data_IF_949722401381
#
_entry.id   IF_949722401381
#
_cell.length_a   1.000
_cell.length_b   1.000
_cell.length_c   1.000
_cell.angle_alpha   90.00
_cell.angle_beta   90.00
_cell.angle_gamma   90.00
#
_symmetry.space_group_name_H-M   'P 1'
#
loop_
_entity.id
_entity.type
_entity.pdbx_description
1 polymer ?
#
# COMPACT_ATOMS: atom_id res chain seq x y z
N UNK A 1 -39.06 29.05 -24.66
CA UNK A 1 -37.95 29.82 -24.06
C UNK A 1 -37.51 28.13 -24.06
N UNK A 2 -36.13 28.27 -23.96
CA UNK A 2 -35.26 27.05 -24.20
C UNK A 2 -35.18 26.69 -22.95
N UNK A 3 -35.46 25.25 -22.95
CA UNK A 3 -34.48 24.20 -22.40
C UNK A 3 -32.96 23.64 -22.78
N UNK A 4 -32.26 24.41 -22.06
CA UNK A 4 -31.17 23.87 -22.23
C UNK A 4 -30.67 22.83 -21.33
N UNK A 5 -31.00 21.73 -22.71
CA UNK A 5 -30.50 20.42 -22.25
C UNK A 5 -28.95 20.36 -22.21
N UNK A 6 -28.16 20.52 -20.76
CA UNK A 6 -26.81 20.63 -20.62
C UNK A 6 -26.67 19.18 -20.54
N UNK A 7 -25.90 18.70 -21.88
CA UNK A 7 -25.13 17.69 -22.13
C UNK A 7 -24.12 17.33 -21.24
N UNK A 8 -23.83 15.68 -20.64
CA UNK A 8 -23.19 14.96 -19.63
C UNK A 8 -22.09 15.71 -19.92
N UNK A 9 -21.15 16.05 -19.61
CA UNK A 9 -19.60 16.75 -19.65
C UNK A 9 -18.77 15.72 -20.55
N UNK A 10 -18.27 15.89 -21.46
CA UNK A 10 -17.69 15.15 -22.34
C UNK A 10 -17.12 13.91 -21.73
N UNK A 11 -17.10 12.45 -22.34
CA UNK A 11 -16.28 11.66 -21.60
C UNK A 11 -15.16 11.48 -20.73
N UNK A 12 -14.70 12.48 -21.53
CA UNK A 12 -13.09 12.61 -20.95
C UNK A 12 -12.96 13.39 -19.69
N UNK A 13 -13.74 13.70 -19.30
CA UNK A 13 -14.38 15.30 -17.76
C UNK A 13 -15.07 14.09 -16.85
N UNK A 14 -15.50 13.54 -17.40
CA UNK A 14 -16.66 12.06 -16.70
C UNK A 14 -14.97 11.10 -16.11
N UNK A 15 -14.29 10.46 -16.39
CA UNK A 15 -13.35 9.39 -16.55
C UNK A 15 -12.33 10.09 -15.33
N UNK A 16 -12.00 11.25 -15.66
CA UNK A 16 -11.39 12.51 -14.64
C UNK A 16 -11.83 12.84 -13.45
N UNK A 17 -12.74 13.05 -13.30
CA UNK A 17 -13.66 12.98 -12.10
C UNK A 17 -13.79 11.72 -11.77
N UNK A 18 -14.01 10.63 -11.96
CA UNK A 18 -14.24 9.80 -10.94
C UNK A 18 -12.76 9.08 -10.67
N UNK A 19 -11.87 9.34 -11.32
CA UNK A 19 -10.47 9.21 -11.15
C UNK A 19 -9.88 9.92 -10.01
N UNK A 20 -10.44 11.14 -9.84
CA UNK A 20 -9.91 12.26 -8.92
C UNK A 20 -10.68 11.65 -7.70
N UNK A 21 -11.75 11.54 -7.53
CA UNK A 21 -12.83 10.46 -7.04
C UNK A 21 -12.10 9.25 -5.94
N UNK A 22 -11.72 8.48 -7.14
CA UNK A 22 -11.12 7.43 -6.86
C UNK A 22 -10.17 7.40 -5.89
N UNK A 23 -8.87 8.35 -6.24
CA UNK A 23 -7.93 8.63 -5.58
C UNK A 23 -8.42 9.08 -4.45
N UNK A 24 -9.28 10.12 -4.02
CA UNK A 24 -9.53 10.27 -2.55
C UNK A 24 -10.59 9.15 -1.94
N UNK A 25 -11.25 8.28 -2.46
CA UNK A 25 -11.70 7.68 -1.46
C UNK A 25 -11.43 6.35 -1.76
N UNK A 26 -10.24 5.65 -2.37
CA UNK A 26 -9.62 4.59 -2.28
C UNK A 26 -9.94 3.49 -3.12
N UNK A 27 -11.28 3.86 -4.32
CA UNK A 27 -12.08 2.52 -4.98
C UNK A 27 -12.98 3.00 -5.21
N UNK A 28 -13.25 1.92 -6.29
CA UNK A 28 -14.92 2.68 -6.91
C UNK A 28 -16.16 2.09 -5.79
N UNK A 29 -15.77 0.81 -5.28
CA UNK A 29 -17.18 0.62 -4.35
C UNK A 29 -17.28 1.88 -3.33
N UNK A 30 -16.15 2.64 -3.25
CA UNK A 30 -16.09 3.80 -1.86
C UNK A 30 -16.87 4.79 -2.88
N UNK A 31 -16.47 5.06 -3.88
CA UNK A 31 -17.11 6.13 -4.85
C UNK A 31 -18.47 5.87 -4.76
N UNK A 32 -18.87 4.41 -4.88
CA UNK A 32 -20.41 3.87 -4.98
C UNK A 32 -21.13 4.55 -3.82
N UNK A 33 -20.56 4.00 -2.35
CA UNK A 33 -21.05 4.21 -1.37
C UNK A 33 -21.35 5.41 -0.98
N UNK A 34 -20.35 6.68 -1.51
CA UNK A 34 -20.25 8.12 -1.19
C UNK A 34 -21.77 8.52 -1.90
N UNK A 35 -21.54 8.19 -3.00
CA UNK A 35 -23.04 8.29 -4.32
C UNK A 35 -24.11 8.04 -3.67
N UNK A 36 -24.05 6.70 -2.75
CA UNK A 36 -25.53 6.51 -2.32
C UNK A 36 -25.55 7.05 -1.11
N UNK A 37 -24.92 7.71 -0.46
CA UNK A 37 -24.71 8.18 0.79
C UNK A 37 -25.48 9.53 0.52
N UNK A 38 -25.73 10.15 -0.89
CA UNK A 38 -26.67 11.65 -1.03
C UNK A 38 -28.00 10.86 -2.05
N UNK A 39 -27.86 9.84 -1.81
CA UNK A 39 -29.60 9.09 -2.25
C UNK A 39 -30.90 10.04 -2.14
N UNK A 40 -31.57 10.18 -2.99
CA UNK A 40 -32.82 10.28 -2.49
C UNK A 40 -33.80 9.50 -1.27
N UNK A 41 -32.81 8.32 -1.24
CA UNK A 41 -33.60 7.21 -0.32
C UNK A 41 -33.12 7.87 1.08
N UNK A 42 -33.73 8.03 2.23
CA UNK A 42 -33.88 8.64 3.16
C UNK A 42 -33.10 7.02 4.41
N UNK A 43 -33.47 6.26 3.92
CA UNK A 43 -32.52 4.93 4.68
C UNK A 43 -31.20 4.53 3.99
N UNK A 44 -31.22 5.52 2.94
CA UNK A 44 -29.71 5.13 2.18
C UNK A 44 -28.55 5.85 3.02
N UNK A 45 -29.07 7.38 3.45
CA UNK A 45 -28.86 8.84 4.02
C UNK A 45 -27.55 8.52 5.06
N UNK A 46 -26.31 8.51 4.77
CA UNK A 46 -25.33 8.73 5.73
C UNK A 46 -25.57 10.14 6.49
N UNK A 47 -25.47 10.16 7.89
CA UNK A 47 -25.66 11.43 8.41
C UNK A 47 -24.05 11.95 8.46
N UNK A 48 -23.78 13.52 8.33
CA UNK A 48 -22.50 13.97 7.91
C UNK A 48 -21.37 13.82 8.96
N UNK A 49 -21.63 14.04 9.98
CA UNK A 49 -20.55 12.88 11.15
C UNK A 49 -19.96 11.40 10.25
N UNK A 50 -20.90 10.88 10.26
CA UNK A 50 -20.30 9.39 9.87
C UNK A 50 -19.91 9.56 8.73
N UNK A 51 -20.09 10.34 7.12
CA UNK A 51 -19.09 10.67 6.26
C UNK A 51 -17.74 11.00 6.50
N UNK A 52 -17.89 11.94 7.56
CA UNK A 52 -16.78 12.65 7.93
C UNK A 52 -15.63 12.03 8.79
N UNK A 53 -15.98 10.72 9.54
CA UNK A 53 -15.36 9.99 10.09
C UNK A 53 -15.08 8.48 8.78
N UNK A 54 -15.52 8.75 7.81
CA UNK A 54 -15.67 7.72 6.77
C UNK A 54 -14.56 8.23 5.80
N UNK A 55 -14.52 9.38 5.72
CA UNK A 55 -13.91 10.15 4.37
C UNK A 55 -13.17 11.21 4.43
N UNK A 56 -13.47 11.84 5.83
CA UNK A 56 -12.41 13.19 6.32
C UNK A 56 -13.26 14.72 5.79
N UNK A 57 -12.23 15.22 5.69
CA UNK A 57 -12.48 16.01 4.81
C UNK A 57 -13.76 16.31 3.14
N UNK A 58 -14.71 16.09 2.95
CA UNK A 58 -15.30 15.76 1.34
C UNK A 58 -15.92 17.16 1.13
N UNK A 59 -15.60 18.20 1.83
CA UNK A 59 -16.87 19.83 1.48
C UNK A 59 -16.40 19.88 -0.02
N UNK A 60 -15.13 20.11 -0.38
CA UNK A 60 -15.16 20.75 -1.10
C UNK A 60 -14.92 19.82 -2.56
N UNK A 61 -15.17 18.25 -2.59
CA UNK A 61 -15.37 17.33 -3.26
C UNK A 61 -17.14 17.22 -3.68
N UNK A 62 -17.98 17.77 -2.27
CA UNK A 62 -19.16 18.07 -2.70
C UNK A 62 -19.30 19.03 -3.15
N UNK A 63 -18.77 20.19 -2.94
CA UNK A 63 -19.32 21.36 -4.09
C UNK A 63 -18.61 21.48 -5.60
N UNK A 64 -17.74 20.94 -5.36
CA UNK A 64 -17.30 20.27 -7.42
C UNK A 64 -18.38 19.54 -7.95
N UNK A 65 -18.98 18.51 -7.19
CA UNK A 65 -19.94 17.92 -7.43
C UNK A 65 -20.95 18.53 -7.55
N UNK A 66 -21.33 19.71 -6.97
CA UNK A 66 -22.73 20.75 -6.84
C UNK A 66 -22.06 21.40 -8.33
N UNK A 67 -21.20 21.98 -8.67
CA UNK A 67 -20.96 23.01 -9.71
C UNK A 67 -21.26 22.01 -11.06
N UNK A 68 -20.91 20.68 -10.72
CA UNK A 68 -20.85 19.80 -12.10
C UNK A 68 -22.78 19.26 -12.43
N UNK A 69 -23.39 19.74 -11.35
CA UNK A 69 -24.56 19.40 -11.17
C UNK A 69 -25.20 17.67 -11.10
N UNK A 70 -24.22 17.44 -10.72
CA UNK A 70 -24.72 16.19 -10.14
C UNK A 70 -24.90 15.66 -8.80
N UNK A 71 -24.64 16.42 -7.66
CA UNK A 71 -25.34 17.24 -6.42
C UNK A 71 -26.44 18.36 -6.31
N UNK A 72 -27.43 18.30 -5.90
CA UNK A 72 -28.46 19.52 -5.63
C UNK A 72 -28.68 19.46 -4.05
N UNK A 73 -28.36 20.71 -3.56
CA UNK A 73 -29.18 21.73 -2.77
C UNK A 73 -30.43 21.49 -2.38
N UNK A 74 -31.04 20.85 -1.11
CA UNK A 74 -32.67 20.67 -0.92
C UNK A 74 -33.01 21.33 0.33
N UNK A 75 -34.01 21.63 1.16
CA UNK A 75 -34.16 21.99 2.01
C UNK A 75 -34.52 20.95 3.32
N UNK A 76 -34.08 19.88 2.79
CA UNK A 76 -33.65 18.28 3.33
C UNK A 76 -32.60 18.09 2.85
N UNK A 77 -31.07 19.36 2.67
CA UNK A 77 -29.92 18.55 2.83
C UNK A 77 -29.64 18.18 0.96
N UNK A 78 -28.35 17.92 1.24
CA UNK A 78 -27.77 17.81 -0.48
C UNK A 78 -28.34 16.24 -0.65
N UNK A 79 -28.76 16.40 -1.81
CA UNK A 79 -29.25 15.16 -2.85
C UNK A 79 -29.15 14.63 -3.83
N UNK A 80 -28.63 13.97 -4.81
CA UNK A 80 -28.31 13.46 -6.52
C UNK A 80 -29.28 14.10 -7.17
N UNK A 81 -28.69 14.61 -7.91
CA UNK A 81 -29.20 14.69 -9.78
C UNK A 81 -30.01 14.14 -10.20
N UNK A 82 -30.40 14.06 -11.54
CA UNK A 82 -31.00 13.06 -12.26
C UNK A 82 -29.32 12.33 -12.91
N UNK A 83 -28.75 13.31 -13.20
CA UNK A 83 -26.81 13.16 -14.11
C UNK A 83 -26.15 12.53 -12.77
N UNK A 84 -26.40 12.83 -11.34
CA UNK A 84 -26.05 12.06 -10.46
C UNK A 84 -26.57 10.59 -10.29
N UNK A 85 -27.69 10.31 -10.37
CA UNK A 85 -27.87 8.31 -11.20
C UNK A 85 -27.51 8.30 -11.80
N UNK A 86 -27.46 8.72 -13.24
CA UNK A 86 -26.46 8.81 -14.09
C UNK A 86 -25.16 7.98 -14.30
N UNK A 87 -24.85 8.87 -13.63
CA UNK A 87 -22.94 8.82 -13.25
C UNK A 87 -22.56 7.45 -12.38
N UNK A 88 -23.80 7.22 -11.05
CA UNK A 88 -23.38 5.99 -10.20
C UNK A 88 -23.74 4.80 -10.73
N UNK A 89 -25.09 4.63 -11.78
CA UNK A 89 -25.14 3.39 -12.74
C UNK A 89 -23.74 3.32 -14.36
N UNK A 90 -23.08 4.38 -14.27
CA UNK A 90 -21.94 4.08 -15.03
C UNK A 90 -21.14 3.77 -14.56
N UNK A 91 -20.72 4.51 -13.32
CA UNK A 91 -19.79 3.72 -12.62
C UNK A 91 -19.98 1.68 -12.34
N UNK A 92 -21.41 1.58 -11.96
CA UNK A 92 -21.84 0.47 -11.45
C UNK A 92 -21.07 -0.38 -12.86
N UNK A 93 -22.01 -0.40 -14.13
CA UNK A 93 -21.97 -1.05 -15.16
C UNK A 93 -20.43 -0.77 -15.53
N UNK A 94 -19.03 -0.02 -15.43
CA UNK A 94 -18.45 0.23 -15.65
C UNK A 94 -17.14 0.30 -14.42
N UNK A 95 -17.38 -0.53 -13.59
CA UNK A 95 -16.38 -0.91 -12.41
C UNK A 95 -15.25 -1.80 -13.08
N UNK A 96 -15.32 -2.58 -13.85
CA UNK A 96 -14.40 -3.31 -13.31
C UNK A 96 -13.11 -2.79 -14.75
N UNK A 97 -13.81 -1.63 -15.59
CA UNK A 97 -12.29 -1.13 -16.26
C UNK A 97 -11.72 0.17 -15.37
N UNK A 98 -12.70 0.77 -14.82
CA UNK A 98 -12.73 1.87 -14.36
C UNK A 98 -11.50 1.63 -12.45
N UNK A 99 -11.53 -0.11 -12.09
CA UNK A 99 -10.28 -0.23 -11.22
C UNK A 99 -9.39 -0.62 -12.16
N UNK A 100 -9.42 -1.13 -12.94
CA UNK A 100 -8.43 -1.28 -14.13
C UNK A 100 -7.31 -0.38 -14.65
N UNK A 101 -7.64 1.28 -15.06
CA UNK A 101 -7.74 2.29 -14.88
C UNK A 101 -6.84 2.86 -13.54
N UNK A 102 -7.46 2.93 -12.68
CA UNK A 102 -7.14 3.70 -10.84
C UNK A 102 -5.54 2.76 -11.01
N UNK A 103 -6.09 0.99 -10.89
CA UNK A 103 -4.23 0.05 -10.72
C UNK A 103 -3.59 0.86 -11.70
N UNK A 104 -3.59 1.43 -12.89
CA UNK A 104 -2.79 1.42 -13.69
C UNK A 104 -1.95 2.91 -13.38
N UNK A 105 -3.15 3.95 -12.50
CA UNK A 105 -2.38 5.32 -12.29
C UNK A 105 -1.57 5.08 -11.06
N UNK A 106 -2.23 4.59 -10.37
CA UNK A 106 -1.42 3.53 -9.25
C UNK A 106 -0.18 3.70 -9.14
N UNK A 107 0.12 2.60 -10.32
CA UNK A 107 1.41 2.21 -10.58
C UNK A 107 2.48 3.40 -11.22
N UNK A 108 1.74 3.32 -12.08
CA UNK A 108 2.59 4.92 -12.45
C UNK A 108 2.67 6.43 -11.96
N UNK A 109 1.67 6.51 -10.67
CA UNK A 109 1.92 7.59 -9.67
C UNK A 109 3.55 7.80 -9.48
N UNK A 110 4.38 9.03 -9.86
CA UNK A 110 5.31 8.97 -9.50
C UNK A 110 5.31 9.36 -7.88
N UNK A 111 6.55 8.93 -6.93
CA UNK A 111 6.48 9.28 -6.22
C UNK A 111 7.11 10.80 -6.32
N UNK A 112 6.19 11.53 -5.80
CA UNK A 112 5.88 13.34 -5.93
C UNK A 112 5.53 13.61 -5.15
N UNK A 113 6.62 14.38 -4.39
CA UNK A 113 6.15 15.50 -3.41
C UNK A 113 7.57 15.76 -2.79
N UNK A 114 8.02 16.47 -2.06
CA UNK A 114 9.53 16.52 -0.89
C UNK A 114 8.46 16.23 0.08
N UNK A 115 8.57 15.24 0.28
CA UNK A 115 7.90 15.16 1.79
C UNK A 115 8.85 15.33 2.86
N UNK A 116 8.68 16.54 3.82
CA UNK A 116 9.59 16.54 4.83
C UNK A 116 9.21 15.35 5.88
N UNK A 117 10.51 14.35 6.01
CA UNK A 117 9.97 13.78 7.15
C UNK A 117 12.19 13.39 7.87
N UNK A 118 11.90 13.29 9.03
CA UNK A 118 12.81 13.27 9.71
C UNK A 118 13.11 11.13 9.55
N UNK A 119 14.33 11.03 9.83
CA UNK A 119 14.52 9.48 10.19
C UNK A 119 15.48 9.79 11.02
N UNK A 120 15.25 8.41 12.17
CA UNK A 120 15.76 8.46 13.01
C UNK A 120 16.06 7.13 13.43
N UNK A 121 17.10 6.42 13.34
CA UNK A 121 17.54 5.16 14.11
C UNK A 121 18.54 4.37 12.59
N UNK A 122 18.87 2.86 12.78
CA UNK A 122 19.52 2.58 12.11
C UNK A 122 18.96 0.91 12.42
N UNK A 123 18.93 0.26 11.32
CA UNK A 123 18.47 -1.55 11.27
C UNK A 123 19.97 -2.10 10.81
N UNK A 124 20.33 -3.46 11.43
CA UNK A 124 21.17 -4.13 10.48
C UNK A 124 20.40 -4.90 9.65
N UNK A 125 20.95 -5.23 8.94
CA UNK A 125 20.67 -5.81 7.35
C UNK A 125 20.77 -7.26 7.77
N UNK A 126 19.95 -7.99 7.81
CA UNK A 126 19.53 -9.48 7.95
C UNK A 126 18.54 -9.55 7.08
N UNK A 127 18.59 -10.13 5.65
CA UNK A 127 17.71 -10.57 4.60
C UNK A 127 18.04 -11.52 3.76
N UNK A 128 17.27 -11.86 3.62
CA UNK A 128 17.34 -13.83 2.91
C UNK A 128 17.06 -13.35 1.54
N UNK A 129 18.24 -13.54 0.56
CA UNK A 129 18.27 -13.35 -0.73
C UNK A 129 17.41 -14.82 -1.85
N UNK A 130 16.59 -14.37 -2.12
CA UNK A 130 15.84 -15.87 -3.64
C UNK A 130 16.79 -15.38 -5.03
N UNK A 131 17.50 -16.01 -5.72
CA UNK A 131 17.88 -16.55 -6.70
C UNK A 131 17.07 -16.94 -7.55
N UNK A 132 16.25 -16.34 -8.84
CA UNK A 132 15.79 -16.62 -9.74
C UNK A 132 16.21 -16.88 -11.14
N UNK A 133 16.43 -17.96 -12.46
CA UNK A 133 16.74 -18.14 -13.53
C UNK A 133 15.52 -16.53 -14.06
N UNK A 134 15.95 -15.68 -14.71
CA UNK A 134 15.32 -15.09 -16.20
C UNK A 134 15.82 -15.37 -17.52
N UNK A 135 14.88 -16.33 -17.44
CA UNK A 135 14.70 -17.17 -18.92
C UNK A 135 14.04 -15.80 -20.35
N UNK A 136 13.96 -14.95 -19.93
CA UNK A 136 13.83 -13.82 -21.10
C UNK A 136 15.13 -12.95 -21.64
N UNK A 137 16.49 -13.05 -20.45
CA UNK A 137 17.63 -12.37 -20.81
C UNK A 137 18.62 -13.71 -20.49
N UNK A 138 19.53 -13.73 -22.20
CA UNK A 138 20.72 -14.21 -21.59
C UNK A 138 22.02 -13.54 -21.71
N UNK A 139 22.91 -14.13 -21.48
CA UNK A 139 24.41 -13.57 -21.36
C UNK A 139 25.46 -14.62 -22.13
N UNK A 140 26.18 -13.83 -22.80
CA UNK A 140 27.57 -14.46 -23.02
C UNK A 140 28.33 -14.47 -22.21
N UNK A 141 28.95 -15.79 -21.80
CA UNK A 141 30.48 -15.95 -21.23
C UNK A 141 31.60 -15.81 -21.47
N UNK A 142 32.05 -14.67 -21.06
CA UNK A 142 33.59 -14.43 -21.70
C UNK A 142 34.58 -14.24 -20.80
N UNK A 143 34.24 -14.29 -19.76
CA UNK A 143 35.13 -14.74 -18.42
C UNK A 143 35.30 -16.24 -17.96
N UNK A 144 34.68 -17.29 -18.64
CA UNK A 144 34.92 -18.72 -18.14
C UNK A 144 34.57 -19.27 -17.26
N UNK A 145 33.57 -18.45 -16.42
CA UNK A 145 32.75 -18.59 -15.02
C UNK A 145 31.31 -18.78 -15.60
N UNK A 146 31.41 -20.64 -15.08
CA UNK A 146 30.11 -21.02 -15.09
C UNK A 146 29.23 -20.41 -14.17
N UNK A 147 28.47 -19.46 -14.54
CA UNK A 147 27.50 -18.56 -13.69
C UNK A 147 25.75 -18.78 -14.23
N UNK A 148 25.38 -20.35 -14.31
CA UNK A 148 23.86 -19.93 -14.32
C UNK A 148 23.49 -21.54 -15.20
N UNK A 149 22.05 -21.54 -16.04
CA UNK A 149 21.71 -22.75 -17.02
C UNK A 149 21.74 -22.66 -17.67
N UNK A 150 22.15 -23.08 -18.74
CA UNK A 150 22.90 -23.17 -20.29
C UNK A 150 21.54 -22.68 -20.98
N UNK A 151 21.26 -21.91 -21.92
CA UNK A 151 20.44 -21.11 -22.82
C UNK A 151 20.91 -22.22 -24.10
N UNK A 152 20.63 -23.30 -24.32
CA UNK A 152 20.48 -24.09 -25.07
C UNK A 152 20.47 -23.91 -26.85
N UNK A 153 19.06 -23.23 -26.71
CA UNK A 153 18.66 -22.56 -28.11
C UNK A 153 19.55 -21.68 -28.38
N UNK A 154 20.22 -20.47 -27.63
CA UNK A 154 20.57 -19.26 -27.52
C UNK A 154 22.41 -19.91 -28.19
N UNK A 155 22.32 -20.73 -27.52
CA UNK A 155 24.02 -21.12 -27.63
C UNK A 155 24.15 -22.11 -29.05
N UNK A 156 23.16 -23.33 -29.35
CA UNK A 156 23.23 -23.61 -30.83
C UNK A 156 23.06 -22.51 -31.59
N UNK A 157 22.02 -21.13 -32.24
CA UNK A 157 22.14 -20.63 -32.86
C UNK A 157 23.11 -19.81 -32.93
N UNK A 158 24.18 -19.36 -31.87
CA UNK A 158 25.47 -18.80 -32.09
C UNK A 158 26.62 -19.62 -32.54
N UNK A 159 26.47 -20.93 -31.59
CA UNK A 159 27.37 -21.92 -32.54
C UNK A 159 27.33 -21.87 -33.71
N UNK A 160 26.07 -21.69 -34.29
CA UNK A 160 25.85 -22.12 -36.13
C UNK A 160 26.72 -20.88 -36.64
N UNK A 161 26.05 -20.05 -36.59
CA UNK A 161 26.35 -18.59 -37.21
C UNK A 161 28.19 -18.42 -37.02
N UNK A 162 28.48 -18.55 -36.18
CA UNK A 162 29.88 -19.08 -35.70
C UNK A 162 30.88 -20.03 -36.66
N UNK A 163 30.27 -21.03 -36.93
CA UNK A 163 30.85 -22.19 -37.65
C UNK A 163 30.77 -22.11 -38.74
N UNK A 164 29.70 -21.28 -39.39
CA UNK A 164 29.32 -20.50 -40.73
C UNK A 164 30.33 -19.94 -41.45
N UNK A 165 30.84 -18.74 -40.00
CA UNK A 165 31.71 -17.78 -40.52
C UNK A 165 33.02 -18.21 -40.38
N UNK A 166 33.68 -19.15 -39.80
CA UNK A 166 34.78 -20.04 -39.75
C UNK A 166 35.24 -21.33 -40.66
N UNK A 167 33.78 -21.68 -41.39
CA UNK A 167 33.86 -22.39 -42.63
C UNK A 167 33.90 -23.73 -42.14
N UNK A 168 33.44 -23.70 -40.68
CA UNK A 168 33.11 -25.29 -40.36
C UNK A 168 32.58 -26.27 -40.91
N UNK A 169 32.62 -27.60 -41.27
CA UNK A 169 31.73 -28.42 -42.21
C UNK A 169 30.43 -28.86 -41.31
N UNK A 170 30.45 -28.60 -40.02
CA UNK A 170 29.19 -28.74 -39.45
C UNK A 170 29.22 -27.96 -38.19
N UNK A 171 28.26 -28.08 -37.44
CA UNK A 171 28.32 -27.79 -35.62
C UNK A 171 29.11 -27.82 -34.62
N UNK A 172 29.88 -26.78 -34.82
CA UNK A 172 30.79 -26.89 -33.45
C UNK A 172 30.84 -25.61 -33.08
N UNK A 173 30.32 -26.26 -31.32
CA UNK A 173 30.25 -25.38 -30.11
C UNK A 173 31.54 -25.18 -29.68
N UNK A 174 32.30 -24.10 -29.58
CA UNK A 174 33.17 -23.87 -28.20
C UNK A 174 32.61 -22.58 -27.75
N UNK A 175 33.19 -22.58 -26.35
CA UNK A 175 33.31 -21.87 -25.02
C UNK A 175 32.97 -20.55 -25.27
N UNK A 176 33.39 -19.69 -26.43
CA UNK A 176 32.87 -17.93 -26.83
C UNK A 176 31.03 -18.31 -27.54
N UNK A 177 30.46 -19.67 -27.76
CA UNK A 177 29.16 -19.80 -28.12
C UNK A 177 28.28 -19.79 -27.15
N UNK A 178 28.96 -20.30 -25.76
CA UNK A 178 28.05 -20.56 -25.15
C UNK A 178 27.45 -19.26 -24.19
N UNK A 179 25.85 -19.22 -23.87
CA UNK A 179 24.82 -18.58 -24.15
C UNK A 179 24.32 -18.74 -22.38
N UNK A 180 24.44 -18.06 -21.13
CA UNK A 180 23.48 -18.85 -20.34
C UNK A 180 22.32 -17.62 -20.01
N UNK A 181 21.33 -17.91 -19.04
CA UNK A 181 20.25 -17.62 -18.60
C UNK A 181 21.05 -16.08 -17.23
N UNK A 182 20.08 -15.20 -17.42
CA UNK A 182 20.73 -14.36 -16.26
C UNK A 182 20.17 -14.53 -14.75
N UNK A 183 20.80 -14.96 -14.34
CA UNK A 183 20.62 -15.44 -12.36
C UNK A 183 20.33 -14.07 -12.14
N UNK A 184 18.82 -13.52 -11.63
CA UNK A 184 18.44 -12.19 -10.60
C UNK A 184 18.33 -12.84 -9.11
N UNK A 185 18.72 -11.67 -8.48
CA UNK A 185 18.38 -12.45 -7.04
C UNK A 185 17.48 -11.17 -6.98
N UNK A 186 16.40 -11.97 -5.73
CA UNK A 186 15.47 -10.25 -5.09
C UNK A 186 15.18 -10.68 -4.01
N UNK A 187 14.90 -9.51 -2.97
CA UNK A 187 14.56 -9.71 -1.98
C UNK A 187 13.21 -9.93 -1.77
N UNK A 188 12.51 -10.87 -1.28
CA UNK A 188 11.06 -10.44 -0.99
C UNK A 188 10.91 -10.23 0.30
N UNK A 189 9.86 -8.89 0.71
CA UNK A 189 9.44 -8.34 1.58
C UNK A 189 8.44 -7.90 1.97
N UNK A 190 7.38 -9.26 3.06
CA UNK A 190 6.30 -9.49 3.30
C UNK A 190 5.85 -8.27 4.36
N UNK A 191 4.96 -7.40 3.96
CA UNK A 191 4.88 -6.72 4.95
C UNK A 191 3.55 -5.90 5.99
N UNK A 192 3.80 -6.18 7.06
CA UNK A 192 2.69 -6.49 8.13
C UNK A 192 2.32 -4.98 8.57
N UNK A 193 1.12 -4.08 8.08
CA UNK A 193 1.03 -3.19 8.39
C UNK A 193 0.27 -3.02 9.63
N UNK A 194 0.19 -2.12 10.72
CA UNK A 194 -0.16 -2.30 11.99
C UNK A 194 -0.82 -0.83 12.29
N UNK A 195 -1.80 -0.79 11.92
CA UNK A 195 -2.71 0.63 12.39
C UNK A 195 -3.31 0.83 13.40
N UNK A 196 -3.22 2.31 13.34
CA UNK A 196 -3.88 2.47 15.07
C UNK A 196 -5.04 3.34 14.56
N UNK A 197 -6.29 2.64 14.81
CA UNK A 197 -7.49 2.66 14.38
C UNK A 197 -8.30 3.39 15.46
N UNK A 198 -7.60 4.22 16.41
CA UNK A 198 -8.41 5.24 17.44
C UNK A 198 -9.01 6.40 16.75
N UNK A 199 -9.42 7.10 17.88
CA UNK A 199 -10.67 8.06 17.00
C UNK A 199 -9.83 9.37 16.59
N UNK A 200 -8.60 9.56 16.74
CA UNK A 200 -7.73 10.78 16.41
C UNK A 200 -7.32 10.16 15.01
N UNK A 201 -7.21 8.98 14.52
CA UNK A 201 -7.12 8.19 13.05
C UNK A 201 -8.25 8.51 12.05
N UNK A 202 -9.56 8.93 12.42
CA UNK A 202 -10.20 9.10 11.89
C UNK A 202 -10.19 9.78 10.74
N UNK A 203 -10.83 9.45 9.47
CA UNK A 203 -10.88 10.65 8.32
C UNK A 203 -9.79 10.42 7.82
N UNK A 204 -8.64 11.48 6.99
CA UNK A 204 -7.59 11.79 6.13
C UNK A 204 -6.83 10.46 6.63
N UNK A 205 -6.60 10.49 7.56
CA UNK A 205 -4.93 9.48 8.04
C UNK A 205 -5.47 7.93 7.94
N UNK A 206 -6.77 7.40 8.53
CA UNK A 206 -6.91 6.17 8.29
C UNK A 206 -7.31 5.91 6.61
N UNK A 207 -7.47 6.73 5.63
CA UNK A 207 -7.54 6.48 3.96
C UNK A 207 -5.97 6.46 3.77
N UNK A 208 -5.18 7.25 3.96
CA UNK A 208 -3.95 7.29 3.66
C UNK A 208 -3.10 5.98 3.94
N UNK A 209 -3.90 5.53 5.21
CA UNK A 209 -2.79 4.08 5.93
C UNK A 209 -3.52 2.80 4.64
N UNK A 210 -4.61 3.39 4.52
CA UNK A 210 -5.34 1.81 3.52
C UNK A 210 -5.15 2.27 1.93
N UNK A 211 -4.84 3.54 1.30
CA UNK A 211 -4.02 3.83 0.41
C UNK A 211 -2.89 3.12 0.47
N UNK A 212 -2.05 3.09 1.38
CA UNK A 212 -0.51 2.39 1.53
C UNK A 212 -0.57 1.28 1.33
N UNK A 213 -1.27 0.37 1.71
CA UNK A 213 -1.75 -0.86 1.98
C UNK A 213 -2.16 -1.37 0.69
N UNK A 214 -3.02 -0.78 -0.07
CA UNK A 214 -3.23 -1.12 -1.73
C UNK A 214 -1.95 -0.91 -2.89
N UNK A 215 -1.59 -0.01 -2.38
CA UNK A 215 -0.48 0.67 -2.90
C UNK A 215 1.00 -0.43 -2.97
N UNK A 216 1.07 -0.90 -1.85
CA UNK A 216 1.79 -1.84 -1.22
C UNK A 216 1.73 -3.64 -1.93
N UNK A 217 0.61 -3.70 -2.50
CA UNK A 217 -0.12 -4.65 -2.80
C UNK A 217 0.00 -4.79 -4.54
N UNK A 218 -0.22 -3.60 -5.26
CA UNK A 218 -0.65 -3.46 -6.31
C UNK A 218 0.91 -3.48 -7.09
N UNK A 219 2.16 -2.89 -6.08
CA UNK A 219 3.67 -2.07 -6.76
C UNK A 219 3.95 -2.96 -6.31
N UNK A 220 4.29 -4.08 -6.10
CA UNK A 220 4.65 -5.10 -5.22
C UNK A 220 4.57 -6.29 -5.38
N UNK A 221 5.60 -7.15 -5.48
CA UNK A 221 5.19 -9.24 -5.65
C UNK A 221 5.00 -9.52 -4.08
N UNK A 222 4.99 -8.78 -3.20
CA UNK A 222 4.80 -8.94 -2.11
C UNK A 222 3.87 -9.22 -1.44
N UNK A 223 3.70 -10.01 -0.69
CA UNK A 223 2.60 -10.17 0.42
C UNK A 223 2.39 -9.02 1.55
N UNK A 224 0.92 -8.44 1.78
CA UNK A 224 0.66 -7.55 3.23
C UNK A 224 -0.58 -7.95 3.71
N UNK A 225 -0.25 -8.14 5.29
CA UNK A 225 -1.02 -8.20 5.55
C UNK A 225 -1.33 -6.88 6.80
N UNK A 226 -2.70 -6.75 7.46
CA UNK A 226 -3.18 -5.45 8.10
C UNK A 226 -3.56 -5.96 9.72
N UNK A 227 -2.48 -5.21 10.33
CA UNK A 227 -3.63 -5.30 12.04
C UNK A 227 -3.76 -3.87 12.20
N UNK A 228 -5.08 -4.24 12.94
CA UNK A 228 -5.69 -2.75 13.76
C UNK A 228 -5.44 -3.01 15.22
N UNK A 229 -5.36 -2.16 16.18
CA UNK A 229 -5.80 -1.94 17.28
C UNK A 229 -6.74 -0.36 17.68
N UNK A 230 -7.95 -0.85 18.14
CA UNK A 230 -8.71 0.10 18.49
C UNK A 230 -9.11 -0.20 19.78
N UNK A 231 -9.85 0.88 20.90
CA UNK A 231 -10.76 0.32 22.07
C UNK A 231 -9.46 -0.23 23.01
N UNK A 232 -9.96 -1.62 23.17
CA UNK A 232 -8.75 -2.29 24.05
C UNK A 232 -8.50 -3.65 23.85
N UNK A 233 -8.56 -3.75 22.21
CA UNK A 233 -8.02 -4.93 21.85
C UNK A 233 -7.59 -4.53 20.16
N UNK A 234 -6.72 -5.52 19.58
CA UNK A 234 -6.55 -5.60 17.78
C UNK A 234 -7.12 -6.64 17.54
N UNK A 235 -6.95 -6.54 16.20
CA UNK A 235 -7.60 -7.80 15.35
C UNK A 235 -6.47 -8.11 14.30
N UNK A 236 -6.82 -8.93 13.82
CA UNK A 236 -5.86 -9.44 11.97
C UNK A 236 -7.51 -9.18 11.34
N UNK A 237 -7.47 -8.04 10.51
CA UNK A 237 -8.01 -7.19 10.07
C UNK A 237 -7.80 -8.17 8.29
N UNK A 238 -6.76 -8.23 8.06
CA UNK A 238 -6.59 -8.85 6.63
C UNK A 238 -5.02 -10.04 6.84
N UNK A 239 -5.03 -10.71 6.74
CA UNK A 239 -3.98 -11.92 7.02
C UNK A 239 -3.20 -11.75 5.59
N UNK A 240 -2.42 -12.25 6.13
CA UNK A 240 -0.79 -12.40 4.77
C UNK A 240 -1.06 -12.66 3.06
N UNK A 241 -1.85 -11.81 2.22
CA UNK A 241 -2.36 -11.83 1.19
C UNK A 241 -1.69 -11.20 -0.21
N UNK A 242 -1.71 -11.73 -1.19
CA UNK A 242 -1.45 -10.85 -2.67
C UNK A 242 -2.90 -10.74 -3.11
N UNK A 243 -4.18 -10.82 -2.78
CA UNK A 243 -5.54 -10.97 -3.37
C UNK A 243 -6.06 -9.64 -3.14
N UNK A 244 -6.19 -8.51 -3.85
CA UNK A 244 -6.81 -7.29 -3.83
C UNK A 244 -8.12 -7.13 -3.15
N UNK A 245 -8.75 -8.21 -3.72
CA UNK A 245 -10.40 -8.20 -2.44
C UNK A 245 -10.61 -8.56 -1.15
N UNK A 246 -9.42 -9.31 -1.02
CA UNK A 246 -9.49 -9.72 0.14
C UNK A 246 -9.43 -8.90 1.17
N UNK A 247 -7.82 -8.04 0.74
CA UNK A 247 -7.28 -6.39 1.15
C UNK A 247 -8.58 -5.42 1.36
N UNK A 248 -9.30 -5.25 0.41
CA UNK A 248 -10.14 -4.37 0.40
C UNK A 248 -11.55 -4.33 0.96
N UNK A 249 -11.90 -6.17 1.03
CA UNK A 249 -13.06 -6.51 1.96
C UNK A 249 -12.48 -5.83 3.84
N UNK A 250 -11.21 -6.46 3.67
CA UNK A 250 -10.69 -5.97 5.20
C UNK A 250 -10.51 -4.44 5.46
N UNK A 251 -10.01 -3.72 4.99
CA UNK A 251 -9.92 -2.57 4.92
C UNK A 251 -11.21 -1.19 4.71
N UNK A 252 -12.26 -2.28 4.12
CA UNK A 252 -12.96 -1.79 4.24
C UNK A 252 -14.06 -1.56 5.64
N UNK A 253 -13.78 -2.78 6.67
CA UNK A 253 -13.68 -3.02 7.68
C UNK A 253 -13.34 -2.18 9.23
N UNK A 254 -12.34 -0.98 8.73
CA UNK A 254 -12.01 -0.35 9.44
C UNK A 254 -12.74 0.44 9.73
N UNK A 255 -13.05 0.90 11.24
CA UNK A 255 -13.95 1.93 11.58
C UNK A 255 -12.90 2.83 12.72
N UNK A 256 -12.55 3.75 12.61
CA UNK A 256 -11.61 4.27 13.99
C UNK A 256 -12.45 4.67 14.67
N UNK A 257 -12.07 4.03 16.05
CA UNK A 257 -12.95 4.76 17.27
C UNK A 257 -12.04 4.09 18.67
N UNK A 258 -12.30 5.19 19.55
CA UNK A 258 -11.84 4.61 21.32
C UNK A 258 -10.82 4.99 21.17
N UNK A 259 -9.86 4.15 22.37
CA UNK A 259 -8.45 4.00 22.69
C UNK A 259 -7.56 3.32 21.94
N UNK A 260 -6.04 3.42 22.69
CA UNK A 260 -5.24 3.32 22.10
C UNK A 260 -3.91 2.18 22.63
N UNK A 261 -4.65 0.89 22.29
CA UNK A 261 -4.15 -0.53 22.70
C UNK A 261 -2.79 -0.90 22.15
N UNK A 262 -1.49 0.03 21.80
CA UNK A 262 -0.24 -0.16 21.17
C UNK A 262 -0.20 -1.99 21.77
N UNK A 263 -0.02 -1.73 22.64
CA UNK A 263 0.93 -2.70 23.08
C UNK A 263 0.18 -4.39 22.35
N UNK A 264 -1.13 -4.55 22.57
CA UNK A 264 -1.85 -5.48 21.99
C UNK A 264 -1.59 -5.35 20.24
N UNK A 265 -1.94 -4.33 20.04
CA UNK A 265 -0.95 -4.36 18.07
C UNK A 265 0.12 -5.08 17.98
N UNK A 266 1.16 -4.81 18.69
CA UNK A 266 2.47 -5.28 18.31
C UNK A 266 2.64 -6.64 18.44
N UNK A 267 2.12 -7.12 19.62
CA UNK A 267 2.25 -8.71 20.08
C UNK A 267 1.18 -9.12 18.81
N UNK A 268 -0.19 -8.86 18.94
CA UNK A 268 -1.00 -9.49 17.59
C UNK A 268 0.26 -9.74 16.33
N UNK A 269 0.82 -8.56 16.04
CA UNK A 269 1.28 -8.45 14.75
C UNK A 269 2.67 -9.51 14.55
N UNK A 270 3.47 -9.35 15.71
CA UNK A 270 4.79 -10.52 16.17
C UNK A 270 4.12 -11.77 16.26
N UNK A 271 3.06 -11.92 16.33
CA UNK A 271 2.08 -13.48 16.72
C UNK A 271 1.81 -14.21 15.17
N UNK A 272 1.23 -13.29 14.45
CA UNK A 272 0.38 -13.32 12.73
C UNK A 272 2.36 -13.29 12.10
N UNK A 273 2.80 -12.73 12.36
CA UNK A 273 4.00 -12.42 11.60
C UNK A 273 5.14 -14.43 11.70
N UNK A 274 4.79 -14.89 12.66
CA UNK A 274 5.44 -15.99 13.37
C UNK A 274 4.65 -17.24 12.76
N UNK A 275 3.46 -17.20 12.99
CA UNK A 275 2.64 -17.99 12.57
C UNK A 275 2.32 -18.53 10.72
N UNK A 276 2.92 -17.05 10.20
CA UNK A 276 2.83 -17.04 8.65
C UNK A 276 4.07 -17.14 8.23
N UNK A 277 4.04 -18.19 7.51
CA UNK A 277 5.82 -18.56 6.49
C UNK A 277 5.68 -17.36 5.54
N UNK A 278 6.36 -16.18 6.19
CA UNK A 278 7.04 -15.45 5.19
C UNK A 278 8.37 -14.61 5.36
N UNK A 279 8.64 -13.91 4.12
CA UNK A 279 10.28 -13.86 3.90
C UNK A 279 10.54 -12.38 4.42
N UNK A 280 11.64 -12.21 5.43
CA UNK A 280 12.08 -10.62 5.38
C UNK A 280 10.88 -10.07 6.09
N UNK A 281 10.36 -10.52 6.82
CA UNK A 281 9.15 -9.40 7.52
C UNK A 281 9.33 -7.93 7.64
N UNK A 282 9.02 -6.77 7.29
CA UNK A 282 8.49 -5.26 8.08
C UNK A 282 7.20 -5.12 8.22
N UNK A 283 7.31 -5.30 9.13
CA UNK A 283 6.70 -4.39 10.60
C UNK A 283 6.51 -2.97 10.53
N UNK A 284 5.44 -2.67 9.81
CA UNK A 284 5.16 -0.99 9.57
C UNK A 284 4.34 -0.39 10.48
N UNK A 285 4.33 0.05 11.93
CA UNK A 285 3.33 0.58 13.18
C UNK A 285 2.94 1.82 12.07
N UNK A 286 1.68 2.33 12.09
CA UNK A 286 1.09 3.91 11.99
C UNK A 286 0.91 4.24 13.00
N UNK A 287 0.56 5.23 13.66
CA UNK A 287 -0.01 6.31 14.86
C UNK A 287 0.12 7.14 14.78
N UNK A 288 -0.99 8.59 15.33
CA UNK A 288 -0.83 9.79 15.60
C UNK A 288 -0.49 9.73 17.05
N UNK A 289 -0.64 8.92 18.05
CA UNK A 289 -1.01 9.32 19.38
C UNK A 289 0.07 8.43 19.94
N UNK A 290 0.32 8.15 21.32
CA UNK A 290 0.82 7.28 22.49
C UNK A 290 -0.10 6.35 23.28
N UNK A 291 0.21 5.21 23.48
CA UNK A 291 -0.70 4.14 23.99
C UNK A 291 -1.20 4.77 25.46
N UNK A 292 -2.58 4.38 25.04
CA UNK A 292 -3.36 4.59 26.60
C UNK A 292 -4.31 3.69 27.27
N UNK A 293 -4.06 2.30 26.27
CA UNK A 293 -4.51 1.27 27.01
C UNK A 293 -3.57 0.07 27.80
N UNK A 294 -3.37 -0.04 28.66
CA UNK A 294 -2.16 -1.26 29.09
C UNK A 294 -2.75 -2.70 28.76
N UNK A 295 -2.11 -3.25 28.67
CA UNK A 295 -2.24 -4.70 28.67
C UNK A 295 -1.90 -5.96 29.48
N UNK A 296 -0.63 -5.58 30.05
CA UNK A 296 0.08 -6.51 31.24
C UNK A 296 0.11 -5.76 32.98
N UNK A 297 0.39 -4.42 32.31
CA UNK A 297 0.65 -3.35 33.69
C UNK A 297 -0.32 -2.50 34.03
N UNK A 298 0.02 -1.50 34.59
CA UNK A 298 -0.70 -0.01 34.81
C UNK A 298 -0.25 0.57 33.85
N UNK A 299 0.52 0.60 33.07
CA UNK A 299 0.98 1.52 32.69
C UNK A 299 1.16 1.13 30.67
N UNK A 300 0.38 1.68 29.74
CA UNK A 300 0.09 1.44 28.97
C UNK A 300 1.20 1.50 27.73
N UNK A 301 2.22 2.56 28.01
CA UNK A 301 3.83 2.87 27.62
C UNK A 301 4.42 1.76 28.38
N UNK A 302 4.89 1.39 29.55
CA UNK A 302 5.72 0.48 29.00
C UNK A 302 5.17 -0.85 29.04
N UNK A 303 3.92 -1.40 28.69
CA UNK A 303 3.78 -2.69 28.09
C UNK A 303 4.08 -2.48 26.58
N UNK A 304 3.80 -1.27 26.11
CA UNK A 304 4.18 -1.55 24.54
C UNK A 304 5.64 -0.74 24.05
N UNK A 305 6.44 -0.39 24.72
CA UNK A 305 8.02 -1.05 25.08
C UNK A 305 8.41 -2.01 25.49
N UNK A 306 7.78 -2.79 26.68
CA UNK A 306 7.80 -4.61 26.23
C UNK A 306 7.41 -5.42 24.98
N UNK A 307 5.83 -4.95 24.76
CA UNK A 307 5.51 -5.61 23.14
C UNK A 307 6.96 -5.31 22.18
N UNK A 308 7.12 -3.77 22.24
CA UNK A 308 7.95 -3.67 21.07
C UNK A 308 9.41 -4.19 21.26
N UNK A 309 10.02 -4.97 21.56
CA UNK A 309 11.41 -5.76 22.50
C UNK A 309 11.09 -7.11 22.21
N UNK A 310 10.30 -7.56 21.75
CA UNK A 310 9.47 -8.98 21.16
C UNK A 310 9.86 -8.97 19.52
N UNK A 311 10.13 -7.99 18.96
CA UNK A 311 10.32 -7.45 17.57
C UNK A 311 11.36 -7.79 17.14
N UNK A 312 12.62 -7.49 17.46
CA UNK A 312 14.03 -7.78 16.92
C UNK A 312 14.48 -9.81 17.40
N UNK A 313 13.45 -9.87 18.36
CA UNK A 313 13.90 -11.61 18.63
C UNK A 313 12.95 -12.06 18.14
N UNK A 314 12.01 -11.84 16.83
CA UNK A 314 11.52 -12.58 16.23
C UNK A 314 11.93 -12.39 14.83
N UNK A 315 13.36 -11.83 14.87
CA UNK A 315 13.96 -11.24 13.46
C UNK A 315 12.79 -9.78 12.41
N UNK A 316 11.88 -9.66 12.82
CA UNK A 316 11.46 -8.64 12.44
C UNK A 316 11.74 -7.24 11.97
N UNK A 317 11.99 -6.55 11.03
CA UNK A 317 12.04 -5.32 10.60
C UNK A 317 11.32 -4.39 11.16
N UNK A 318 11.47 -3.57 11.74
CA UNK A 318 10.28 -2.73 12.61
C UNK A 318 10.70 -1.03 11.77
N UNK A 319 9.69 -0.55 11.10
CA UNK A 319 9.36 1.06 11.07
C UNK A 319 8.45 1.36 11.82
N UNK A 320 8.49 2.73 12.78
CA UNK A 320 7.42 3.01 12.97
C UNK A 320 7.28 4.79 12.35
N UNK A 321 6.24 4.75 12.11
CA UNK A 321 5.70 6.07 11.48
C UNK A 321 4.80 6.98 11.96
N UNK A 322 5.14 8.10 12.73
CA UNK A 322 4.46 8.80 13.77
C UNK A 322 4.19 10.13 13.44
N UNK A 323 3.42 11.01 14.05
CA UNK A 323 3.50 12.51 13.90
C UNK A 323 4.26 13.47 15.09
N UNK A 324 5.06 14.09 14.51
CA UNK A 324 5.76 15.22 15.00
C UNK A 324 5.91 15.42 16.42
N UNK A 325 4.39 15.47 16.81
CA UNK A 325 4.36 15.77 18.34
C UNK A 325 4.70 14.98 19.46
N UNK A 326 4.39 13.34 18.77
CA UNK A 326 4.73 12.16 20.02
C UNK A 326 5.94 11.45 19.70
N UNK A 327 6.88 12.80 19.27
CA UNK A 327 8.44 11.84 18.81
C UNK A 327 9.42 11.22 19.68
N UNK A 328 9.27 11.72 21.00
CA UNK A 328 9.92 11.19 22.14
C UNK A 328 9.53 10.27 22.40
N UNK A 329 8.41 9.46 22.29
CA UNK A 329 8.11 8.14 22.84
C UNK A 329 8.07 7.46 21.87
N UNK A 330 7.96 7.53 20.56
CA UNK A 330 8.14 6.74 19.00
C UNK A 330 9.19 6.53 19.40
N UNK A 331 10.75 7.51 19.55
CA UNK A 331 11.56 6.99 19.26
C UNK A 331 12.02 5.99 20.36
N UNK A 332 11.97 6.15 21.55
CA UNK A 332 12.16 5.11 22.95
C UNK A 332 11.25 3.37 21.93
N UNK A 333 10.27 3.59 21.78
CA UNK A 333 9.44 2.56 20.86
C UNK A 333 10.70 2.34 19.85
N UNK A 334 11.15 2.99 19.23
CA UNK A 334 11.67 2.27 17.74
C UNK A 334 13.12 1.50 18.42
N UNK A 335 14.05 2.70 18.78
CA UNK A 335 15.18 2.25 19.94
C UNK A 335 14.72 0.41 20.65
N UNK A 336 13.60 0.42 21.36
CA UNK A 336 13.56 -1.17 21.88
C UNK A 336 13.01 -2.12 20.82
N UNK A 337 12.41 -1.49 19.83
CA UNK A 337 12.19 -2.67 18.91
C UNK A 337 13.43 -2.52 17.76
N UNK A 338 14.80 -2.31 17.88
CA UNK A 338 15.79 -1.94 17.03
C UNK A 338 15.47 -1.59 15.55
N UNK A 339 14.18 -0.54 15.66
CA UNK A 339 13.51 -0.10 14.17
C UNK A 339 14.13 1.42 13.67
N UNK A 340 13.35 1.88 12.95
CA UNK A 340 13.39 3.26 12.26
C UNK A 340 11.86 3.99 12.94
N UNK A 341 12.24 5.26 13.31
CA UNK A 341 11.17 6.34 13.43
C UNK A 341 11.66 7.14 12.38
N UNK A 342 10.42 7.16 11.47
CA UNK A 342 10.04 8.34 10.69
C UNK A 342 8.67 8.78 11.28
N UNK A 343 9.17 10.33 11.67
CA UNK A 343 7.95 11.56 11.80
C UNK A 343 7.98 12.35 10.80
N UNK A 344 6.68 12.75 10.94
CA UNK A 344 5.65 13.72 9.57
C UNK A 344 5.34 14.69 10.56
N UNK A 345 4.76 15.90 9.60
CA UNK A 345 4.02 16.96 10.40
C UNK A 345 2.32 16.45 9.94
N UNK A 346 2.42 15.62 9.23
CA UNK A 346 1.05 14.93 8.80
C UNK A 346 0.92 13.29 8.57
N UNK A 347 -0.11 12.47 8.39
CA UNK A 347 -0.16 11.15 7.89
C UNK A 347 -0.72 11.39 6.77
N UNK A 348 -0.10 11.67 5.45
CA UNK A 348 -0.63 11.84 4.57
C UNK A 348 -0.11 10.82 3.40
N UNK A 349 -0.84 10.77 2.64
CA UNK A 349 -0.99 9.11 1.41
C UNK A 349 1.10 9.49 0.83
N UNK A 350 1.43 10.54 0.66
CA UNK A 350 2.90 10.61 0.17
C UNK A 350 3.86 10.47 0.89
N UNK A 351 3.77 10.98 2.09
CA UNK A 351 4.70 10.76 2.66
C UNK A 351 4.60 9.63 3.18
N UNK A 352 4.17 8.41 3.83
CA UNK A 352 3.46 7.33 3.62
C UNK A 352 4.13 6.52 2.52
N UNK A 353 4.08 6.26 1.47
CA UNK A 353 4.76 5.39 0.38
C UNK A 353 5.96 5.74 0.22
N UNK A 354 6.46 7.32 0.55
CA UNK A 354 7.54 7.73 0.39
C UNK A 354 8.62 6.75 1.20
N UNK A 355 8.62 7.44 2.45
CA UNK A 355 8.93 6.38 3.67
C UNK A 355 8.87 4.79 3.57
N UNK A 356 7.76 3.85 3.03
CA UNK A 356 8.08 2.31 2.77
C UNK A 356 9.14 2.06 1.62
N UNK A 357 8.67 3.15 0.65
CA UNK A 357 9.77 2.81 -0.93
C UNK A 357 11.08 2.94 -0.11
N UNK A 358 10.91 3.92 0.63
CA UNK A 358 12.65 4.33 0.26
C UNK A 358 13.50 3.18 1.67
N UNK A 359 12.88 3.06 2.62
CA UNK A 359 13.06 1.96 3.53
C UNK A 359 13.29 -0.02 2.25
N UNK A 360 12.52 0.09 1.72
CA UNK A 360 12.16 -1.14 0.85
C UNK A 360 13.65 -0.88 -0.35
N UNK A 361 13.63 0.26 -0.81
CA UNK A 361 15.19 0.75 -1.88
C UNK A 361 16.42 0.26 -0.74
N UNK A 362 16.38 0.57 0.38
CA UNK A 362 17.70 0.87 1.91
C UNK A 362 18.01 -0.96 1.64
N UNK A 363 17.01 -1.22 1.91
CA UNK A 363 17.29 -2.87 2.41
C UNK A 363 17.75 -3.93 0.69
N UNK A 364 17.27 -3.61 -0.36
CA UNK A 364 16.98 -4.10 -1.75
C UNK A 364 19.01 -3.09 -2.31
N UNK A 365 19.57 -2.24 -1.74
CA UNK A 365 21.27 -1.77 -1.99
C UNK A 365 22.11 -2.11 -0.93
N UNK A 366 21.52 -2.59 0.49
CA UNK A 366 22.48 -3.28 1.25
C UNK A 366 23.03 -4.51 1.41
N UNK A 367 22.31 -5.13 0.22
CA UNK A 367 22.73 -6.34 -0.16
C UNK A 367 23.31 -6.69 -1.03
N UNK A 368 23.88 -5.86 -1.88
CA UNK A 368 24.62 -5.48 -3.21
C UNK A 368 26.01 -5.40 -2.68
N UNK A 369 26.64 -4.91 -1.45
CA UNK A 369 27.82 -4.87 -1.17
C UNK A 369 28.12 -5.46 -0.56
#
# INVERSE_FOLDING_TARGET
KGQHATALPEKENVNQLILKLAEKFGGVEEIQDFMESYSTNIFKRKGIDQQKKKWGDVEHYVEELKELGVLKETPMGTVLTKQGLKLTDFIINHKCELETEIRRNMRKAPAGGTSRFKKMGKVENRSSQVEFTNRNKTINNRDGTWSGDLAVPETIIQAKKNSILRGDPGLTIKRSDLHYYEKKSYIPIDVCLVIDASGSMAGDKRQAACYLAEHLLLTGKEKVAVVTFQERSSRVVVPFTRNQQVLRKGLATISPAGLTPMADGIVTAVNLIQESRVRNPLMVLITDGVPNTPLWTLDAKVDALEAAAQIPEANIRFICIGVESNHLYLEKLAERAEGILYTVDDLNRDNLINIVRAEKKSMLKNNRA
#
